data_IF_478633056858
#
_entry.id   IF_478633056858
#
_cell.length_a   1.000
_cell.length_b   1.000
_cell.length_c   1.000
_cell.angle_alpha   90.00
_cell.angle_beta   90.00
_cell.angle_gamma   90.00
#
_symmetry.space_group_name_H-M   'P 1'
#
loop_
_entity.id
_entity.type
_entity.pdbx_description
1 polymer ?
#
# COMPACT_ATOMS: atom_id res chain seq x y z
N UNK A 1 25.85 -17.16 -9.85
CA UNK A 1 24.26 -17.52 -9.19
C UNK A 1 24.03 -15.89 -8.57
N UNK A 2 22.95 -15.92 -8.61
CA UNK A 2 22.20 -14.20 -8.52
C UNK A 2 21.96 -14.26 -6.90
N UNK A 3 22.74 -13.09 -6.28
CA UNK A 3 22.62 -13.21 -4.78
C UNK A 3 21.06 -13.24 -4.19
N UNK A 4 20.60 -14.23 -3.49
CA UNK A 4 19.35 -14.45 -2.47
C UNK A 4 18.90 -12.97 -2.67
N UNK A 5 17.31 -12.47 -3.14
CA UNK A 5 17.08 -11.58 -2.82
C UNK A 5 16.25 -11.45 -1.46
N UNK A 6 16.92 -10.80 -0.45
CA UNK A 6 16.28 -10.26 0.70
C UNK A 6 15.74 -9.28 1.28
N UNK A 7 15.10 -8.96 2.51
CA UNK A 7 14.22 -7.36 2.98
C UNK A 7 15.31 -6.55 3.26
N UNK A 8 16.08 -7.06 3.81
CA UNK A 8 16.98 -6.11 4.48
C UNK A 8 18.20 -5.27 3.66
N UNK A 9 18.14 -5.52 2.22
CA UNK A 9 19.69 -5.24 1.13
C UNK A 9 18.73 -3.89 0.73
N UNK A 10 19.33 -2.83 1.29
CA UNK A 10 19.68 -1.45 0.14
C UNK A 10 18.08 -1.22 -0.79
N UNK A 11 16.72 -1.21 0.01
CA UNK A 11 15.79 -1.26 -0.46
C UNK A 11 15.40 0.11 -1.09
N UNK A 12 15.15 0.07 -2.47
CA UNK A 12 14.50 1.30 -2.93
C UNK A 12 13.23 1.27 -2.95
N UNK A 13 12.44 2.88 -2.46
CA UNK A 13 11.25 3.40 -2.67
C UNK A 13 10.94 4.36 -3.65
N UNK A 14 9.73 3.54 -4.57
CA UNK A 14 9.24 4.79 -5.85
C UNK A 14 7.98 5.38 -4.73
N UNK A 15 8.26 6.73 -5.59
CA UNK A 15 7.02 7.62 -5.13
C UNK A 15 6.36 8.24 -6.53
N UNK A 16 4.96 7.34 -6.90
CA UNK A 16 4.39 7.48 -8.14
C UNK A 16 3.41 8.15 -8.00
N UNK A 17 2.49 9.06 -8.80
CA UNK A 17 1.65 9.57 -8.62
C UNK A 17 0.79 10.17 -9.82
N UNK A 18 -0.56 9.96 -10.03
CA UNK A 18 -0.79 10.88 -11.36
C UNK A 18 -0.73 12.51 -11.28
N UNK A 19 -0.74 12.87 -12.21
CA UNK A 19 -0.40 15.08 -12.52
C UNK A 19 -1.96 15.26 -12.06
N UNK A 20 -2.96 14.50 -12.34
CA UNK A 20 -4.81 14.71 -12.30
C UNK A 20 -4.58 14.74 -10.58
N UNK A 21 -4.02 13.98 -9.63
CA UNK A 21 -3.79 13.86 -7.81
C UNK A 21 -4.44 15.24 -7.27
N UNK A 22 -5.14 15.22 -6.00
CA UNK A 22 -4.91 16.29 -5.55
C UNK A 22 -4.16 16.86 -4.49
N UNK A 23 -3.84 17.87 -4.59
CA UNK A 23 -2.44 18.63 -3.45
C UNK A 23 -2.43 18.20 -2.62
N UNK A 24 -2.96 17.58 -1.70
CA UNK A 24 -3.24 17.50 -0.51
C UNK A 24 -2.77 16.10 -0.28
N UNK A 25 -3.15 15.30 -0.84
CA UNK A 25 -3.14 13.38 -1.23
C UNK A 25 -1.48 13.75 -1.89
N UNK A 26 -0.86 14.10 -2.52
CA UNK A 26 0.80 14.33 -2.92
C UNK A 26 0.97 14.59 -1.66
N UNK A 27 0.78 15.83 -1.36
CA UNK A 27 1.60 16.84 -0.17
C UNK A 27 1.97 15.60 0.73
N UNK A 28 1.17 14.85 1.29
CA UNK A 28 1.00 13.95 2.53
C UNK A 28 2.09 12.99 2.05
N UNK A 29 1.69 12.42 0.93
CA UNK A 29 2.67 11.24 0.45
C UNK A 29 4.38 11.65 0.04
N UNK A 30 4.64 12.78 -0.09
CA UNK A 30 5.76 13.30 -0.54
C UNK A 30 6.52 14.22 0.30
N UNK A 31 5.91 14.20 1.78
CA UNK A 31 6.34 14.42 3.18
C UNK A 31 6.98 13.27 3.56
N UNK A 32 5.91 12.27 3.63
CA UNK A 32 6.15 11.23 4.19
C UNK A 32 7.27 10.32 3.63
N UNK A 33 7.67 10.58 2.28
CA UNK A 33 8.96 9.75 1.45
C UNK A 33 9.81 10.82 1.89
N UNK A 34 9.94 12.30 2.07
CA UNK A 34 10.95 12.79 3.01
C UNK A 34 11.37 12.35 4.26
N UNK A 35 10.37 12.42 5.31
CA UNK A 35 10.64 12.30 6.48
C UNK A 35 11.31 11.23 6.56
N UNK A 36 10.95 9.87 5.80
CA UNK A 36 11.43 8.46 5.81
C UNK A 36 12.73 8.32 5.12
N UNK A 37 13.28 9.12 4.17
CA UNK A 37 14.66 9.37 3.47
C UNK A 37 15.63 8.60 3.80
N UNK A 38 16.21 8.85 4.77
CA UNK A 38 17.20 8.35 5.59
C UNK A 38 17.35 6.79 6.08
N UNK A 39 15.95 6.12 6.03
CA UNK A 39 15.81 4.82 6.35
C UNK A 39 16.12 3.85 4.85
N UNK A 40 16.28 4.66 3.72
CA UNK A 40 16.68 3.80 2.06
C UNK A 40 17.89 4.25 1.47
N UNK A 41 18.32 3.42 0.34
CA UNK A 41 19.45 3.87 0.54
C UNK A 41 19.35 4.41 -1.43
N UNK A 42 17.76 4.28 -1.93
CA UNK A 42 17.86 4.92 -2.54
C UNK A 42 15.67 5.55 -2.66
N UNK A 43 16.25 6.47 -3.16
CA UNK A 43 14.60 6.86 -3.62
C UNK A 43 14.57 7.19 -5.17
N UNK A 44 13.00 7.33 -5.54
CA UNK A 44 12.87 7.65 -6.77
C UNK A 44 11.34 7.87 -7.14
N UNK A 45 11.55 9.33 -7.63
CA UNK A 45 9.89 10.02 -7.94
C UNK A 45 9.63 10.01 -9.32
N UNK A 46 8.36 9.74 -9.95
CA UNK A 46 7.44 10.27 -11.22
C UNK A 46 6.36 10.54 -10.92
N UNK A 47 6.18 11.87 -11.90
CA UNK A 47 4.74 12.38 -12.32
C UNK A 47 4.51 11.61 -13.27
N UNK A 48 3.39 11.35 -13.52
CA UNK A 48 2.36 10.23 -14.47
C UNK A 48 1.44 10.76 -15.07
N UNK A 49 0.38 10.40 -15.99
CA UNK A 49 -0.83 10.64 -16.89
C UNK A 49 -0.54 12.06 -17.36
N UNK A 50 0.25 12.22 -17.68
CA UNK A 50 1.40 13.79 -18.17
C UNK A 50 1.20 13.45 -20.06
N UNK A 51 0.65 14.34 -21.37
CA UNK A 51 0.88 14.29 -22.47
C UNK A 51 2.20 14.04 -22.89
N UNK A 52 3.34 14.57 -22.44
CA UNK A 52 4.68 14.51 -22.59
C UNK A 52 4.83 13.51 -20.98
N UNK A 53 5.25 12.25 -21.57
CA UNK A 53 6.08 11.38 -20.50
C UNK A 53 7.09 11.61 -19.91
N UNK A 54 6.89 11.40 -18.51
CA UNK A 54 8.51 12.04 -17.60
C UNK A 54 8.83 10.73 -17.29
N UNK A 55 10.54 11.03 -17.27
CA UNK A 55 11.24 9.89 -16.77
C UNK A 55 11.02 9.79 -14.86
N UNK A 56 11.70 8.73 -14.90
CA UNK A 56 11.91 8.10 -13.15
C UNK A 56 12.96 9.28 -12.41
N UNK A 57 13.18 9.99 -11.70
CA UNK A 57 13.78 10.63 -11.03
C UNK A 57 14.85 9.59 -9.95
N UNK A 58 15.88 9.58 -9.85
CA UNK A 58 16.32 8.65 -8.78
C UNK A 58 17.57 9.35 -7.92
N UNK A 59 17.18 9.06 -6.87
CA UNK A 59 18.08 10.51 -5.82
C UNK A 59 18.77 9.39 -4.64
N UNK A 60 19.83 9.67 -3.99
CA UNK A 60 20.58 9.56 -2.64
C UNK A 60 20.28 9.46 -1.47
N UNK A 61 19.63 10.67 -1.75
CA UNK A 61 19.33 11.66 -0.13
C UNK A 61 17.86 12.26 -0.10
N UNK A 62 17.78 12.73 0.89
CA UNK A 62 16.43 13.71 0.57
C UNK A 62 16.15 14.72 0.36
N UNK A 63 17.54 15.38 0.25
CA UNK A 63 17.80 17.47 -0.55
C UNK A 63 17.11 17.14 -1.60
N UNK A 64 18.12 15.98 -2.49
CA UNK A 64 17.37 15.57 -4.03
C UNK A 64 16.03 15.18 -4.15
N UNK A 65 15.74 14.13 -3.40
CA UNK A 65 14.21 13.74 -3.61
C UNK A 65 13.35 15.09 -3.31
N UNK A 66 13.42 15.90 -1.67
CA UNK A 66 12.73 16.51 -1.48
C UNK A 66 13.05 18.00 -2.35
N UNK A 67 13.89 18.74 -3.26
CA UNK A 67 14.05 19.72 -4.67
C UNK A 67 13.04 18.52 -5.43
N UNK A 68 13.55 17.75 -6.20
CA UNK A 68 12.40 17.10 -7.13
C UNK A 68 10.96 16.84 -6.88
N UNK A 69 10.39 16.63 -5.57
CA UNK A 69 8.75 16.49 -5.37
C UNK A 69 8.60 18.23 -5.05
N UNK A 70 9.57 19.13 -4.88
CA UNK A 70 9.02 20.26 -4.64
C UNK A 70 8.82 21.25 -5.97
N UNK A 71 9.76 20.39 -7.26
CA UNK A 71 9.96 21.20 -8.70
C UNK A 71 8.29 20.39 -9.64
N UNK A 72 7.94 19.37 -8.81
CA UNK A 72 6.75 18.32 -9.67
C UNK A 72 5.81 18.12 -9.27
N UNK A 73 5.04 19.29 -8.44
CA UNK A 73 3.90 19.21 -8.14
C UNK A 73 2.18 18.57 -8.63
N UNK A 74 1.46 17.81 -8.64
CA UNK A 74 0.54 17.88 -9.65
C UNK A 74 -0.12 19.29 -10.16
N UNK A 75 0.07 19.13 -11.77
CA UNK A 75 -0.50 19.72 -12.23
C UNK A 75 -1.52 19.65 -13.72
N UNK A 76 -2.84 19.10 -13.05
CA UNK A 76 -4.30 18.67 -14.39
C UNK A 76 -3.51 19.57 -15.89
N UNK A 77 -3.20 20.49 -15.65
CA UNK A 77 -2.80 21.08 -17.52
C UNK A 77 -1.70 20.20 -18.02
N UNK A 78 -0.90 19.45 -17.54
CA UNK A 78 -0.02 18.83 -18.31
C UNK A 78 -0.54 17.12 -18.79
N UNK A 79 -2.00 17.20 -18.14
CA UNK A 79 -2.77 16.14 -18.33
C UNK A 79 -3.04 15.56 -19.43
N UNK A 80 -3.82 14.57 -20.19
CA UNK A 80 -4.05 14.43 -21.67
C UNK A 80 -5.78 15.43 -21.73
N UNK A 81 -6.19 15.71 -20.82
CA UNK A 81 -7.34 16.84 -21.21
C UNK A 81 -8.42 16.06 -21.59
N UNK A 82 -8.76 14.53 -21.35
CA UNK A 82 -10.08 14.08 -21.59
C UNK A 82 -10.32 12.97 -20.78
N UNK A 83 -11.32 12.66 -20.65
CA UNK A 83 -11.33 11.18 -20.00
C UNK A 83 -11.73 9.75 -19.76
N UNK A 84 -11.01 9.78 -21.19
CA UNK A 84 -11.54 8.67 -22.29
C UNK A 84 -9.74 7.90 -22.06
N UNK A 85 -8.90 8.56 -22.14
CA UNK A 85 -7.37 8.20 -21.86
C UNK A 85 -7.32 7.96 -20.55
N UNK A 86 -6.88 6.38 -20.94
CA UNK A 86 -6.48 5.58 -19.78
C UNK A 86 -4.99 5.93 -19.04
N UNK A 87 -4.49 5.25 -17.90
CA UNK A 87 -3.38 5.68 -17.34
C UNK A 87 -2.57 5.40 -17.71
N UNK A 88 -1.15 6.15 -17.86
CA UNK A 88 0.29 5.15 -18.60
C UNK A 88 0.91 4.74 -16.98
N UNK A 89 0.54 4.26 -15.87
CA UNK A 89 0.86 3.92 -15.03
C UNK A 89 2.16 2.54 -14.76
N UNK A 90 1.45 1.97 -16.42
CA UNK A 90 1.89 0.50 -16.06
C UNK A 90 3.38 0.52 -16.88
N UNK A 91 3.27 1.92 -17.77
CA UNK A 91 4.28 1.95 -18.34
C UNK A 91 5.97 2.43 -17.57
N UNK A 92 4.95 3.16 -16.72
CA UNK A 92 6.17 3.63 -15.52
C UNK A 92 6.58 2.87 -14.57
N UNK A 93 5.61 1.88 -13.99
CA UNK A 93 6.57 -0.10 -14.00
C UNK A 93 6.91 -0.44 -14.63
N UNK A 94 6.74 -0.76 -15.77
CA UNK A 94 7.90 -0.93 -16.54
C UNK A 94 9.27 -0.51 -16.76
N UNK A 95 8.86 0.72 -17.02
CA UNK A 95 10.48 1.68 -17.14
C UNK A 95 10.80 1.07 -15.84
N UNK A 96 10.49 1.54 -14.17
CA UNK A 96 10.66 1.23 -13.22
C UNK A 96 11.40 -0.43 -13.10
N UNK A 97 11.25 -1.58 -13.72
CA UNK A 97 11.56 -2.61 -13.55
C UNK A 97 12.79 -3.05 -14.80
N UNK A 98 12.40 -2.36 -15.99
CA UNK A 98 13.86 -2.08 -16.59
C UNK A 98 14.99 -1.36 -16.61
N UNK A 99 14.67 -0.77 -15.43
CA UNK A 99 15.93 0.27 -14.69
C UNK A 99 17.13 -0.61 -14.64
N UNK A 100 18.12 0.18 -14.81
CA UNK A 100 19.48 -0.19 -14.58
C UNK A 100 20.57 0.20 -13.52
N UNK A 101 19.46 1.29 -12.75
CA UNK A 101 20.42 2.18 -11.91
C UNK A 101 20.18 2.15 -10.31
N UNK A 102 19.10 1.15 -9.83
CA UNK A 102 18.81 0.49 -8.41
C UNK A 102 18.09 -0.68 -8.77
N UNK A 103 18.34 -1.32 -7.48
CA UNK A 103 18.24 -2.50 -7.04
C UNK A 103 16.46 -2.39 -7.06
N UNK A 104 15.98 -3.72 -7.39
CA UNK A 104 14.43 -4.20 -7.24
C UNK A 104 14.25 -4.77 -6.85
N UNK A 105 15.45 -5.72 -5.75
CA UNK A 105 14.77 -6.81 -4.23
C UNK A 105 14.10 -6.08 -3.48
N UNK A 106 13.07 -6.15 -3.20
CA UNK A 106 12.62 -5.80 -2.01
C UNK A 106 12.13 -4.22 -2.14
N UNK A 107 11.72 -3.90 -3.01
CA UNK A 107 11.12 -2.54 -3.59
C UNK A 107 10.07 -2.68 -2.95
N UNK A 108 9.53 -1.13 -2.55
CA UNK A 108 8.34 -0.76 -1.85
C UNK A 108 7.86 1.19 -3.08
N UNK A 109 7.13 0.31 -3.93
CA UNK A 109 6.68 1.09 -4.50
C UNK A 109 4.82 1.72 -3.93
N UNK A 110 5.05 2.99 -3.64
CA UNK A 110 3.92 3.65 -3.43
C UNK A 110 3.11 4.52 -4.33
N UNK A 111 1.97 4.45 -4.49
CA UNK A 111 1.03 5.01 -6.01
C UNK A 111 -0.14 5.79 -5.33
N UNK A 112 -0.15 7.42 -5.68
CA UNK A 112 -1.56 7.90 -5.58
C UNK A 112 -2.12 8.08 -7.20
N UNK A 113 -3.43 7.35 -7.38
CA UNK A 113 -3.92 7.33 -8.87
C UNK A 113 -5.37 7.89 -8.99
N UNK A 114 -5.08 8.67 -9.78
CA UNK A 114 -6.45 9.34 -10.31
C UNK A 114 -7.10 9.09 -11.28
N UNK A 115 -6.20 8.93 -12.30
CA UNK A 115 -6.98 8.12 -13.83
C UNK A 115 -6.72 6.38 -13.61
N UNK A 116 -7.62 5.88 -14.58
CA UNK A 116 -7.50 4.62 -13.92
C UNK A 116 -6.52 3.73 -15.63
N UNK A 117 -6.31 2.91 -15.61
CA UNK A 117 -5.70 2.35 -16.57
C UNK A 117 -6.48 1.76 -17.35
N UNK A 118 -6.82 1.88 -18.90
CA UNK A 118 -7.77 1.05 -19.90
C UNK A 118 -7.13 -0.53 -19.76
N UNK A 119 -5.82 -0.68 -19.85
CA UNK A 119 -5.47 -2.01 -19.77
C UNK A 119 -5.86 -2.68 -18.73
N UNK A 120 -6.36 -4.39 -19.22
CA UNK A 120 -6.85 -5.07 -18.25
C UNK A 120 -5.63 -6.31 -18.21
N UNK A 121 -4.66 -6.64 -19.19
CA UNK A 121 -3.89 -7.42 -18.52
C UNK A 121 -2.27 -7.11 -18.10
N UNK A 122 -2.33 -7.18 -16.76
CA UNK A 122 -1.22 -6.81 -16.21
C UNK A 122 -0.05 -7.87 -16.12
N UNK A 123 -0.35 -9.02 -16.08
CA UNK A 123 0.30 -10.39 -15.56
C UNK A 123 1.70 -10.52 -15.75
N UNK A 124 1.96 -9.90 -16.95
CA UNK A 124 3.65 -9.76 -17.02
C UNK A 124 4.46 -9.33 -16.25
N UNK A 125 4.05 -7.72 -15.61
CA UNK A 125 4.35 -6.36 -14.71
C UNK A 125 4.19 -7.83 -13.78
N UNK A 126 3.00 -7.82 -12.91
CA UNK A 126 3.00 -8.72 -11.37
C UNK A 126 4.11 -9.80 -11.48
N UNK A 127 4.10 -10.57 -12.68
CA UNK A 127 5.17 -11.46 -12.85
C UNK A 127 6.34 -10.94 -12.68
N UNK A 128 7.26 -9.56 -13.04
CA UNK A 128 8.30 -9.20 -12.75
C UNK A 128 8.48 -8.43 -11.49
N UNK A 129 7.30 -7.78 -10.89
CA UNK A 129 6.81 -7.40 -9.92
C UNK A 129 7.49 -8.55 -9.32
N UNK A 130 7.07 -9.52 -8.80
CA UNK A 130 6.78 -10.65 -7.84
C UNK A 130 8.43 -11.08 -8.07
N UNK A 131 8.76 -11.50 -8.87
CA UNK A 131 10.40 -12.61 -9.34
C UNK A 131 11.11 -11.45 -8.13
N UNK A 132 10.82 -10.01 -8.19
CA UNK A 132 11.71 -8.86 -7.31
C UNK A 132 11.22 -9.34 -6.38
N UNK A 133 10.41 -9.49 -5.40
CA UNK A 133 9.42 -9.21 -4.55
C UNK A 133 9.45 -7.57 -3.93
N UNK A 134 8.76 -7.07 -4.93
CA UNK A 134 8.19 -5.73 -4.92
C UNK A 134 7.04 -5.80 -4.61
N UNK A 135 6.63 -4.95 -3.68
CA UNK A 135 5.24 -4.41 -2.66
C UNK A 135 4.85 -3.24 -3.28
N UNK A 136 3.66 -3.61 -4.14
CA UNK A 136 2.75 -2.38 -4.73
C UNK A 136 1.49 -2.15 -3.56
N UNK A 137 1.89 -0.61 -3.35
CA UNK A 137 0.78 0.13 -2.44
C UNK A 137 0.07 1.04 -3.50
N UNK A 138 -1.49 1.54 -3.26
CA UNK A 138 -2.00 2.16 -4.28
C UNK A 138 -3.29 3.02 -3.89
N UNK A 139 -3.01 3.42 -3.46
CA UNK A 139 -4.31 4.64 -3.30
C UNK A 139 -4.85 5.29 -4.68
N UNK A 140 -6.51 5.08 -4.32
CA UNK A 140 -7.36 5.33 -5.58
C UNK A 140 -8.04 6.10 -5.10
N UNK A 141 -7.96 7.35 -6.07
CA UNK A 141 -9.14 8.20 -6.49
C UNK A 141 -10.26 7.53 -6.74
N UNK A 142 -11.40 7.13 -6.22
CA UNK A 142 -12.60 6.63 -6.19
C UNK A 142 -13.41 7.44 -7.36
N UNK A 143 -13.20 8.98 -7.73
CA UNK A 143 -13.88 9.29 -8.98
C UNK A 143 -12.74 9.43 -9.63
N UNK A 144 -12.67 8.97 -10.80
CA UNK A 144 -11.27 8.92 -11.87
C UNK A 144 -11.25 10.11 -12.42
N UNK A 145 -9.97 10.55 -13.23
CA UNK A 145 -10.08 11.57 -13.83
C UNK A 145 -10.23 11.10 -15.56
N UNK A 146 -10.19 10.31 -15.12
CA UNK A 146 -10.28 9.25 -16.97
C UNK A 146 -9.93 7.53 -16.99
N UNK A 147 -10.04 7.01 -18.02
CA UNK A 147 -9.94 5.61 -18.05
C UNK A 147 -11.09 4.87 -17.27
N UNK A 148 -10.94 3.52 -17.12
CA UNK A 148 -12.08 2.60 -16.59
C UNK A 148 -11.74 1.70 -15.91
N UNK A 149 -10.76 1.12 -15.83
CA UNK A 149 -9.85 -0.07 -15.22
C UNK A 149 -9.82 0.06 -13.85
N UNK A 150 -10.30 -0.21 -12.22
CA UNK A 150 -9.85 -0.14 -11.41
C UNK A 150 -9.72 -1.22 -11.11
N UNK A 151 -9.79 -2.41 -11.31
CA UNK A 151 -9.80 -3.50 -10.96
C UNK A 151 -7.80 -4.04 -11.40
N UNK A 152 -8.07 -3.70 -12.02
CA UNK A 152 -6.35 -3.71 -12.40
C UNK A 152 -5.63 -3.24 -11.67
N UNK A 153 -5.72 -2.34 -11.00
CA UNK A 153 -4.88 -1.34 -10.19
C UNK A 153 -5.18 -2.40 -8.51
N UNK A 154 -6.01 -2.99 -8.10
CA UNK A 154 -6.59 -3.76 -7.39
C UNK A 154 -5.56 -5.05 -6.93
N UNK A 155 -6.03 -5.59 -8.60
CA UNK A 155 -5.32 -6.89 -8.32
C UNK A 155 -3.71 -7.42 -8.73
N UNK A 156 -2.94 -5.50 -9.17
CA UNK A 156 -1.24 -5.38 -9.19
C UNK A 156 -1.21 -5.52 -7.44
N UNK A 157 -1.61 -4.73 -6.63
CA UNK A 157 -1.44 -4.40 -5.19
C UNK A 157 -1.61 -6.01 -4.78
N UNK A 158 -3.03 -6.41 -5.03
CA UNK A 158 -2.78 -7.75 -4.21
C UNK A 158 -1.81 -8.52 -4.72
N UNK A 159 -1.41 -8.69 -5.92
CA UNK A 159 -0.65 -9.84 -6.39
C UNK A 159 0.84 -9.16 -5.94
N UNK A 160 1.45 -8.35 -5.43
CA UNK A 160 2.45 -7.98 -4.57
C UNK A 160 2.76 -8.09 -3.47
N UNK A 161 1.37 -8.94 -2.37
CA UNK A 161 1.60 -8.71 -0.91
C UNK A 161 1.61 -6.66 -0.51
N UNK A 162 1.39 -5.84 -1.20
CA UNK A 162 0.74 -4.73 -0.89
C UNK A 162 -0.15 -4.61 -0.44
N UNK A 163 -1.59 -3.32 -1.11
CA UNK A 163 -2.71 -3.55 -0.97
C UNK A 163 -3.06 -2.13 -1.41
N UNK A 164 -4.12 -2.15 -2.53
CA UNK A 164 -5.20 -0.98 -2.76
C UNK A 164 -6.07 -0.52 -1.72
N UNK A 165 -6.00 0.91 -1.46
CA UNK A 165 -7.19 1.34 -1.18
C UNK A 165 -8.19 2.50 -2.03
N UNK A 166 -9.51 2.01 -2.27
CA UNK A 166 -10.36 3.32 -3.07
C UNK A 166 -10.82 4.15 -1.84
N UNK A 167 -10.39 5.34 -1.93
CA UNK A 167 -11.54 6.52 -1.10
C UNK A 167 -11.32 7.45 -2.07
N UNK A 168 -11.99 9.00 -1.46
CA UNK A 168 -11.86 9.94 -2.41
C UNK A 168 -11.87 11.71 -1.14
N UNK A 169 -11.48 12.32 -1.94
CA UNK A 169 -11.48 13.45 -0.66
C UNK A 169 -10.73 13.36 0.80
N UNK A 170 -11.26 13.84 1.46
CA UNK A 170 -9.91 13.57 2.61
C UNK A 170 -9.73 12.15 3.44
N UNK A 171 -10.66 11.60 3.40
CA UNK A 171 -10.84 9.67 2.91
C UNK A 171 -9.66 9.38 2.29
N UNK A 172 -9.30 9.94 1.02
CA UNK A 172 -7.97 9.47 -0.05
C UNK A 172 -6.94 9.64 0.43
N UNK A 173 -6.79 11.20 1.24
CA UNK A 173 -5.40 11.61 1.92
C UNK A 173 -5.48 11.15 3.14
N UNK A 174 -6.38 10.54 3.88
CA UNK A 174 -6.36 10.22 4.97
C UNK A 174 -5.29 8.93 4.36
N UNK A 175 -5.85 7.76 3.93
CA UNK A 175 -5.59 6.38 3.77
C UNK A 175 -4.24 6.64 2.84
N UNK A 176 -3.74 7.46 2.24
CA UNK A 176 -2.26 7.18 1.93
C UNK A 176 -1.51 7.97 2.44
N UNK A 177 -1.71 8.67 3.30
CA UNK A 177 -0.93 9.35 4.25
C UNK A 177 -1.01 8.36 5.38
N UNK A 178 -1.54 7.39 6.30
CA UNK A 178 -1.19 5.95 7.17
C UNK A 178 -0.85 5.09 6.47
N UNK A 179 -1.04 4.66 4.53
CA UNK A 179 -0.41 4.27 4.25
C UNK A 179 1.25 3.98 3.67
N UNK A 180 1.32 4.89 3.97
CA UNK A 180 3.11 5.76 3.47
C UNK A 180 3.97 5.61 4.73
N UNK A 181 2.93 5.07 5.88
CA UNK A 181 3.84 4.93 7.20
C UNK A 181 4.71 3.33 7.06
N UNK A 182 4.18 2.51 6.13
CA UNK A 182 4.33 1.16 6.21
C UNK A 182 6.44 1.65 5.41
N UNK A 183 6.69 3.24 5.42
CA UNK A 183 8.10 3.18 5.38
C UNK A 183 9.12 3.20 6.30
N UNK A 184 7.98 3.58 7.72
CA UNK A 184 8.64 3.03 8.95
C UNK A 184 8.98 1.80 9.46
N UNK A 185 8.42 1.18 9.31
CA UNK A 185 8.03 -0.36 9.06
C UNK A 185 8.38 -1.37 8.23
N UNK A 186 9.40 -1.66 7.07
CA UNK A 186 9.17 -2.08 5.54
C UNK A 186 8.76 -3.98 5.76
N UNK A 187 9.01 -4.32 6.83
CA UNK A 187 8.97 -5.72 6.63
C UNK A 187 7.71 -6.41 7.28
N UNK A 188 7.16 -6.75 6.23
CA UNK A 188 5.65 -7.68 6.40
C UNK A 188 6.11 -8.92 6.93
N UNK A 189 5.14 -8.86 8.03
CA UNK A 189 5.22 -10.53 8.93
C UNK A 189 3.74 -11.17 8.73
N UNK A 190 2.42 -10.57 8.51
CA UNK A 190 1.26 -11.20 7.97
C UNK A 190 1.28 -10.38 6.66
N UNK A 191 0.62 -11.59 5.66
CA UNK A 191 0.12 -11.46 4.77
C UNK A 191 -1.22 -12.33 4.45
N UNK A 192 -2.36 -12.46 4.55
CA UNK A 192 -3.74 -13.24 4.63
C UNK A 192 -4.70 -12.65 3.74
N UNK A 193 -5.27 -13.41 2.93
CA UNK A 193 -6.38 -12.88 1.98
C UNK A 193 -7.57 -14.08 2.00
N UNK A 194 -9.00 -13.20 2.80
CA UNK A 194 -10.08 -14.21 3.20
C UNK A 194 -11.09 -13.75 1.93
N UNK A 195 -11.21 -14.82 1.64
CA UNK A 195 -13.06 -14.52 0.54
C UNK A 195 -14.26 -14.94 1.70
N UNK A 196 -14.95 -13.61 1.51
CA UNK A 196 -16.03 -13.78 2.52
C UNK A 196 -17.36 -13.21 2.17
N UNK A 197 -18.63 -13.39 2.52
CA UNK A 197 -19.46 -13.09 1.68
C UNK A 197 -20.95 -13.12 3.27
N UNK A 198 -21.86 -12.15 3.31
CA UNK A 198 -22.73 -11.97 4.14
C UNK A 198 -21.99 -11.34 5.63
N UNK A 199 -22.53 -12.18 6.49
CA UNK A 199 -21.74 -11.58 7.82
C UNK A 199 -20.90 -12.82 8.18
N UNK A 200 -19.69 -12.39 9.22
CA UNK A 200 -19.31 -13.66 9.61
C UNK A 200 -17.92 -13.15 10.34
N UNK A 201 -16.95 -14.28 11.16
CA UNK A 201 -15.47 -13.71 11.56
C UNK A 201 -14.67 -14.54 11.03
N UNK A 202 -13.59 -13.59 11.06
CA UNK A 202 -12.33 -14.12 10.94
C UNK A 202 -11.57 -14.42 12.20
N UNK A 203 -10.62 -15.46 12.71
CA UNK A 203 -9.77 -15.47 13.24
C UNK A 203 -8.66 -15.84 13.20
N UNK A 204 -7.94 -14.93 13.33
CA UNK A 204 -6.41 -15.18 13.08
C UNK A 204 -5.82 -16.34 14.16
N UNK A 205 -4.94 -17.62 13.79
CA UNK A 205 -4.45 -18.05 15.30
C UNK A 205 -3.51 -17.36 15.63
N UNK A 206 -3.11 -17.81 16.83
CA UNK A 206 -2.12 -16.76 18.33
C UNK A 206 -0.74 -16.36 17.10
N UNK A 207 0.06 -15.73 16.85
CA UNK A 207 1.10 -15.24 16.20
C UNK A 207 2.10 -14.44 17.48
N UNK A 208 3.28 -14.90 16.84
CA UNK A 208 3.96 -13.94 17.93
C UNK A 208 4.52 -12.62 16.35
N UNK A 209 4.91 -11.48 16.94
CA UNK A 209 5.61 -10.85 16.27
C UNK A 209 7.12 -10.83 16.19
N UNK A 210 7.87 -10.34 15.14
CA UNK A 210 9.02 -10.55 14.82
C UNK A 210 9.97 -9.56 15.97
N UNK A 211 9.23 -8.71 16.46
CA UNK A 211 10.36 -7.93 17.32
C UNK A 211 10.80 -9.44 18.99
N UNK A 212 11.83 -8.57 19.15
CA UNK A 212 12.79 -9.39 19.61
C UNK A 212 12.41 -9.60 21.40
N UNK A 213 12.81 -10.67 21.75
CA UNK A 213 11.90 -10.84 23.43
C UNK A 213 12.86 -9.61 24.31
N UNK A 214 12.02 -9.20 25.23
CA UNK A 214 12.20 -8.04 25.65
C UNK A 214 12.21 -6.63 25.00
N UNK A 215 11.87 -6.49 24.09
CA UNK A 215 11.53 -5.69 23.40
C UNK A 215 10.32 -5.06 22.72
N UNK A 216 9.48 -3.55 23.20
CA UNK A 216 8.00 -3.23 22.63
C UNK A 216 8.83 -2.46 21.08
N UNK A 217 7.82 -2.65 20.33
CA UNK A 217 7.81 -1.63 19.32
C UNK A 217 6.73 -1.22 18.67
N UNK A 218 6.03 0.40 17.83
CA UNK A 218 4.99 0.43 17.42
C UNK A 218 4.93 -0.50 15.61
N UNK A 219 4.05 -1.11 15.77
CA UNK A 219 4.05 -2.42 14.73
C UNK A 219 2.87 -1.03 13.52
N UNK A 220 2.53 -1.86 12.40
CA UNK A 220 1.32 -1.04 11.78
C UNK A 220 0.73 -2.69 11.09
N UNK A 221 -1.13 -2.49 11.09
CA UNK A 221 -1.26 -2.88 10.74
C UNK A 221 -2.27 -2.71 9.46
N UNK A 222 -2.72 -3.06 8.74
CA UNK A 222 -3.38 -2.88 7.68
C UNK A 222 -4.80 -3.50 6.96
N UNK A 223 -6.12 -3.25 6.76
CA UNK A 223 -7.20 -4.10 6.75
C UNK A 223 -7.53 -3.47 4.94
N UNK A 224 -7.48 -4.03 4.27
CA UNK A 224 -8.59 -3.73 3.32
C UNK A 224 -9.78 -4.48 3.33
N UNK A 225 -10.94 -3.99 3.04
CA UNK A 225 -12.52 -4.86 2.97
C UNK A 225 -13.17 -4.91 1.87
N UNK A 226 -12.82 -4.55 0.69
CA UNK A 226 -13.57 -4.84 -0.74
C UNK A 226 -12.06 -4.14 -2.14
N UNK A 227 -12.46 -4.75 -3.01
CA UNK A 227 -11.26 -5.12 -4.26
C UNK A 227 -11.94 -3.85 -5.11
N UNK A 228 -12.90 -2.79 -4.94
CA UNK A 228 -13.54 -1.61 -5.13
C UNK A 228 -14.11 -0.43 -4.22
N UNK A 229 -14.02 0.85 -4.78
CA UNK A 229 -15.39 1.83 -3.75
C UNK A 229 -16.10 1.26 -2.94
N UNK A 230 -16.01 1.83 -1.85
CA UNK A 230 -16.83 1.37 -0.77
C UNK A 230 -18.36 1.80 -1.70
N UNK A 231 -19.44 0.71 -1.33
CA UNK A 231 -20.52 1.17 -1.83
C UNK A 231 -21.53 0.81 -0.76
N UNK A 232 -22.95 0.41 -0.82
CA UNK A 232 -24.00 -0.37 0.08
C UNK A 232 -24.01 -1.76 0.02
N UNK A 233 -22.93 -2.23 -0.09
CA UNK A 233 -23.02 -3.77 0.02
C UNK A 233 -22.36 -3.66 0.87
N UNK A 234 -20.83 -2.77 1.72
CA UNK A 234 -20.56 -3.33 2.72
C UNK A 234 -21.05 -2.38 3.78
N UNK A 235 -21.30 -2.77 5.23
CA UNK A 235 -22.41 -2.67 6.23
C UNK A 235 -21.13 -2.05 7.59
N UNK A 236 -20.30 -3.48 7.67
CA UNK A 236 -19.37 -2.82 9.18
C UNK A 236 -18.68 -3.40 9.56
N UNK A 237 -17.18 -3.03 9.67
CA UNK A 237 -16.13 -4.24 9.84
C UNK A 237 -15.59 -4.08 11.45
N UNK A 238 -15.48 -5.07 12.19
CA UNK A 238 -15.28 -4.26 14.03
C UNK A 238 -13.87 -5.55 13.94
N UNK A 239 -12.91 -4.88 14.87
CA UNK A 239 -11.98 -5.49 14.82
C UNK A 239 -11.12 -5.94 16.66
N UNK A 240 -10.50 -7.15 16.90
CA UNK A 240 -9.82 -6.56 17.83
C UNK A 240 -8.64 -7.70 17.92
N UNK A 241 -7.61 -6.94 18.33
CA UNK A 241 -6.17 -7.22 18.57
C UNK A 241 -5.62 -7.12 19.72
N UNK A 242 -6.04 -8.83 20.34
CA UNK A 242 -5.15 -8.73 21.94
C UNK A 242 -4.31 -9.60 21.84
N UNK A 243 -3.21 -9.52 23.08
CA UNK A 243 -2.60 -10.42 23.41
C UNK A 243 -2.90 -11.99 24.28
N UNK A 244 -2.30 -13.01 24.21
CA UNK A 244 -3.01 -14.04 24.58
C UNK A 244 -2.81 -14.39 26.20
N UNK A 245 -2.00 -13.43 26.99
CA UNK A 245 -2.42 -13.33 28.70
C UNK A 245 -3.03 -12.37 28.54
N UNK A 246 -4.18 -11.68 28.08
CA UNK A 246 -4.81 -10.36 28.68
C UNK A 246 -4.50 -8.94 28.74
N UNK A 247 -2.74 -8.82 28.60
CA UNK A 247 -2.15 -7.75 29.15
C UNK A 247 -2.43 -6.60 27.89
N UNK A 248 -2.56 -6.66 26.67
CA UNK A 248 -3.39 -5.67 25.38
C UNK A 248 -4.30 -5.69 24.64
N UNK A 249 -4.75 -4.51 24.73
CA UNK A 249 -6.50 -5.28 23.97
C UNK A 249 -6.49 -3.83 22.91
N UNK A 250 -6.31 -3.78 21.98
CA UNK A 250 -7.05 -2.86 20.58
C UNK A 250 -7.89 -3.38 20.02
N UNK A 251 -9.09 -1.89 20.16
CA UNK A 251 -10.48 -2.29 19.71
C UNK A 251 -10.95 -1.31 18.17
N UNK A 252 -11.36 -2.29 17.24
CA UNK A 252 -11.73 -1.07 16.27
C UNK A 252 -13.81 -1.15 15.94
N UNK A 253 -14.38 -0.24 16.50
CA UNK A 253 -14.26 1.43 16.45
C UNK A 253 -13.84 1.28 17.94
N UNK A 254 -12.89 2.52 17.76
CA UNK A 254 -12.46 3.34 19.05
C UNK A 254 -11.88 4.84 19.17
N UNK A 255 -12.17 5.40 19.76
CA UNK A 255 -11.73 7.22 19.85
C UNK A 255 -10.30 6.77 19.58
N UNK A 256 -9.13 5.87 20.01
CA UNK A 256 -7.82 5.32 19.93
C UNK A 256 -7.63 4.95 18.38
N UNK A 257 -7.96 4.24 17.44
CA UNK A 257 -8.34 4.05 16.32
C UNK A 257 -8.14 4.73 15.35
N UNK A 258 -7.53 4.58 13.95
CA UNK A 258 -8.15 5.19 13.08
C UNK A 258 -9.09 4.34 11.99
N UNK A 259 -9.87 5.41 11.60
CA UNK A 259 -11.25 4.93 11.09
C UNK A 259 -10.72 4.05 9.77
N UNK A 260 -11.73 3.25 8.78
CA UNK A 260 -11.65 3.37 7.75
C UNK A 260 -11.85 4.39 6.83
N UNK A 261 -10.71 4.41 6.12
CA UNK A 261 -11.01 5.38 5.08
C UNK A 261 -11.09 5.10 3.74
N UNK A 262 -12.46 4.92 3.37
CA UNK A 262 -12.80 4.19 1.94
C UNK A 262 -12.78 3.14 2.01
N UNK A 263 -12.20 2.10 1.30
CA UNK A 263 -11.94 0.56 1.45
C UNK A 263 -10.94 0.00 2.11
N UNK A 264 -10.33 0.90 2.67
CA UNK A 264 -8.91 0.21 3.77
C UNK A 264 -8.58 1.46 5.04
N UNK A 265 -8.40 0.30 5.65
CA UNK A 265 -7.85 0.82 7.20
C UNK A 265 -6.30 1.08 7.31
N UNK A 266 -5.79 1.59 8.22
CA UNK A 266 -4.10 1.83 7.86
C UNK A 266 -3.88 2.35 9.32
N UNK A 267 -3.22 1.42 10.67
CA UNK A 267 -3.15 1.78 12.08
C UNK A 267 -1.97 1.40 12.56
N UNK A 268 -1.73 2.03 14.07
CA UNK A 268 -0.21 1.44 14.43
C UNK A 268 -0.81 1.06 15.85
N UNK A 269 -0.05 -0.21 16.20
CA UNK A 269 -0.49 -0.79 17.77
C UNK A 269 0.95 -1.40 18.15
N UNK A 270 0.58 -1.37 19.51
CA UNK A 270 2.16 -2.28 20.25
C UNK A 270 2.24 -3.35 20.53
N UNK A 271 3.19 -3.63 19.73
CA UNK A 271 3.78 -5.41 19.89
C UNK A 271 4.93 -4.94 20.91
N UNK A 272 5.29 -6.37 21.82
CA UNK A 272 6.25 -6.41 22.65
C UNK A 272 6.10 -8.11 21.99
N UNK A 273 7.89 -8.28 21.86
CA UNK A 273 8.12 -9.64 21.40
C UNK A 273 7.97 -10.65 22.86
N UNK A 274 7.76 -10.53 23.84
CA UNK A 274 7.31 -11.55 24.51
C UNK A 274 6.26 -11.83 24.85
N UNK A 275 5.35 -11.14 24.04
CA UNK A 275 3.86 -11.80 23.41
C UNK A 275 3.57 -12.53 22.59
N UNK A 276 2.51 -13.14 22.96
CA UNK A 276 1.78 -13.87 21.49
C UNK A 276 0.09 -13.03 21.41
N UNK A 277 -0.22 -13.04 19.70
CA UNK A 277 -1.36 -11.97 20.04
C UNK A 277 -2.19 -13.05 18.81
N UNK A 278 -3.68 -12.14 18.80
CA UNK A 278 -4.79 -12.87 18.49
C UNK A 278 -5.45 -11.77 17.56
N UNK A 279 -5.98 -12.17 16.44
CA UNK A 279 -6.81 -10.96 15.34
C UNK A 279 -7.65 -11.45 15.06
N UNK A 280 -9.10 -10.84 15.72
CA UNK A 280 -10.92 -11.25 15.18
C UNK A 280 -11.16 -9.85 14.25
N UNK A 281 -11.59 -10.46 13.58
CA UNK A 281 -12.33 -9.51 12.50
C UNK A 281 -14.04 -9.48 12.58
N UNK A 282 -14.65 -9.16 12.82
CA UNK A 282 -16.18 -9.39 12.41
C UNK A 282 -16.60 -8.52 11.50
N UNK A 283 -17.53 -9.08 10.32
CA UNK A 283 -17.50 -8.47 9.02
C UNK A 283 -19.46 -8.51 8.71
N UNK A 284 -19.54 -7.90 8.01
CA UNK A 284 -20.98 -7.46 7.54
C UNK A 284 -21.05 -6.75 6.29
N UNK A 285 -21.56 -7.69 5.38
CA UNK A 285 -21.87 -7.01 3.89
C UNK A 285 -23.46 -7.53 3.74
N UNK A 286 -24.11 -6.71 3.04
CA UNK A 286 -25.59 -6.77 3.05
C UNK A 286 -26.32 -7.95 2.28
N UNK A 287 -24.95 -8.58 0.89
CA UNK A 287 -25.00 -9.14 0.06
C UNK A 287 -24.08 -10.36 0.45
N UNK A 288 -24.74 -11.90 -0.61
CA UNK A 288 -23.66 -12.99 -0.41
C UNK A 288 -22.61 -12.81 -1.54
N UNK A 289 -22.70 -11.72 -2.24
CA UNK A 289 -21.46 -11.31 -2.95
C UNK A 289 -20.32 -11.66 -2.16
N UNK A 290 -19.40 -12.89 -2.89
CA UNK A 290 -17.88 -12.68 -2.72
C UNK A 290 -17.46 -11.57 -2.23
N UNK A 291 -16.64 -11.27 -1.42
CA UNK A 291 -15.63 -10.11 -0.80
C UNK A 291 -14.17 -10.38 -0.62
N UNK A 292 -13.24 -9.99 -0.96
CA UNK A 292 -12.12 -10.06 -0.28
C UNK A 292 -11.34 -9.59 0.76
N UNK A 293 -11.27 -9.89 2.11
CA UNK A 293 -10.75 -9.27 3.44
C UNK A 293 -9.57 -9.29 2.73
N UNK A 294 -8.67 -8.45 3.07
CA UNK A 294 -7.10 -8.43 3.26
C UNK A 294 -6.41 -7.83 4.53
N UNK A 295 -5.56 -8.96 4.94
CA UNK A 295 -5.21 -8.05 6.83
C UNK A 295 -3.42 -8.90 6.46
N UNK A 296 -3.20 -7.16 7.12
CA UNK A 296 -1.55 -6.95 6.40
C UNK A 296 -0.99 -6.47 7.73
N UNK A 297 0.30 -6.71 8.85
CA UNK A 297 0.92 -6.54 9.47
C UNK A 297 2.61 -6.42 9.08
N UNK A 298 2.90 -5.15 10.03
CA UNK A 298 4.52 -4.48 9.66
C UNK A 298 5.29 -4.59 10.73
N UNK A 299 6.29 -4.36 10.42
CA UNK A 299 7.40 -4.58 11.86
C UNK A 299 8.73 -4.02 11.81
N UNK A 300 9.66 -3.15 12.50
CA UNK A 300 10.46 -2.50 11.87
C UNK A 300 11.85 -3.80 12.16
N UNK A 301 11.35 -4.72 12.89
CA UNK A 301 12.23 -5.49 13.29
C UNK A 301 12.22 -6.81 11.85
N UNK A 302 13.23 -6.83 11.16
CA UNK A 302 14.11 -8.01 9.87
C UNK A 302 12.99 -9.02 9.83
N UNK A 303 12.41 -9.45 8.95
CA UNK A 303 12.41 -10.97 8.63
C UNK A 303 12.21 -11.24 7.42
N UNK A 304 12.31 -12.69 6.72
CA UNK A 304 12.25 -13.10 5.24
C UNK A 304 10.95 -12.48 4.88
N UNK A 305 11.12 -12.45 3.66
CA UNK A 305 9.71 -12.36 3.12
C UNK A 305 9.00 -13.33 3.09
N UNK A 306 7.48 -13.33 3.10
CA UNK A 306 6.25 -13.63 3.43
C UNK A 306 5.39 -14.58 1.86
N UNK A 307 4.85 -15.66 1.76
CA UNK A 307 4.25 -16.10 0.74
C UNK A 307 3.73 -14.91 -0.05
N UNK A 308 4.04 -15.18 -1.03
CA UNK A 308 2.89 -14.20 -1.90
C UNK A 308 1.68 -15.04 -2.07
N UNK A 309 0.51 -14.21 -2.83
CA UNK A 309 -1.12 -15.02 -2.31
C UNK A 309 -0.49 -16.01 -4.24
N UNK A 310 -1.49 -17.44 -4.35
CA UNK A 310 -2.05 -17.97 -5.63
C UNK A 310 -1.84 -17.04 -6.76
N UNK A 311 -1.12 -17.00 -8.08
CA UNK A 311 -1.13 -16.34 -8.99
C UNK A 311 -1.61 -17.38 -10.33
#
# INVERSE_FOLDING_TARGET
PSATCLPHQNNTVLYAYSTDIDYKTYYYGADCMVFYADMYTRLANVRFDTKVEEEIEYHTDYNSLNASLSSHWPDPSLGYGDTTTGSNLYNILKKFLNNEKVSLCGALVLIAVKRYPNESDVSNIITQLRANHVMVYIAVDSIPSGGTNSAALYEMSFQTNGYCAFATGRDLTSAFYYMSWILARPYQFIAQNFVVSGSGRIEIPAFKTPTPENRDEWGLQAITVQNHALDNSFISMNYTIESTDGSYVLKSPSQDVVPLFGSAQTDHLLLNGSLSYKWTIDYHYKTDAPQIIQLRMYSLFYHDFIPLPPF
#
